data_IF_069877482055
#
_entry.id   IF_069877482055
#
_cell.length_a   1.000
_cell.length_b   1.000
_cell.length_c   1.000
_cell.angle_alpha   90.00
_cell.angle_beta   90.00
_cell.angle_gamma   90.00
#
_symmetry.space_group_name_H-M   'P 1'
#
loop_
_entity.id
_entity.type
_entity.pdbx_description
1 polymer ?
#
# COMPACT_ATOMS: atom_id res chain seq x y z
N UNK A 1 -0.61 -37.56 -2.19
CA UNK A 1 -1.40 -36.53 -2.72
C UNK A 1 -2.69 -35.37 -2.22
N UNK A 2 -2.38 -34.15 -1.54
CA UNK A 2 -3.41 -33.79 -0.72
C UNK A 2 -3.69 -32.42 -1.65
N UNK A 3 -4.73 -31.67 -2.13
CA UNK A 3 -5.01 -30.99 -3.27
C UNK A 3 -5.02 -30.20 -2.32
N UNK A 4 -4.40 -29.00 -1.62
CA UNK A 4 -4.96 -27.30 -1.01
C UNK A 4 -5.63 -26.86 -2.10
N UNK A 5 -6.81 -27.01 -1.65
CA UNK A 5 -7.70 -25.88 -2.60
C UNK A 5 -7.34 -24.69 -1.85
N UNK A 6 -6.37 -23.70 -2.20
CA UNK A 6 -6.55 -22.13 -2.06
C UNK A 6 -7.27 -21.21 -2.65
N UNK A 7 -8.62 -21.13 -1.65
CA UNK A 7 -10.07 -20.16 -2.24
C UNK A 7 -8.86 -18.44 -2.07
N UNK A 8 -9.42 -18.46 -3.14
CA UNK A 8 -8.61 -16.95 -3.18
C UNK A 8 -9.99 -16.11 -3.44
N UNK A 9 -9.91 -15.27 -2.17
CA UNK A 9 -11.28 -14.13 -2.34
C UNK A 9 -11.15 -12.83 -3.52
N UNK A 10 -11.87 -13.35 -4.39
CA UNK A 10 -12.30 -12.22 -5.25
C UNK A 10 -12.41 -10.84 -4.59
N UNK A 11 -11.86 -10.21 -4.21
CA UNK A 11 -12.00 -8.79 -4.06
C UNK A 11 -12.42 -8.21 -5.27
N UNK A 12 -13.36 -7.78 -5.78
CA UNK A 12 -14.03 -6.70 -6.74
C UNK A 12 -14.92 -5.54 -5.73
N UNK A 13 -14.17 -4.61 -4.93
CA UNK A 13 -14.99 -3.26 -4.47
C UNK A 13 -14.57 -1.90 -5.34
N UNK A 14 -15.78 -1.01 -5.49
CA UNK A 14 -16.18 0.05 -5.66
C UNK A 14 -15.62 1.22 -4.99
N UNK A 15 -14.71 2.02 -6.04
CA UNK A 15 -13.72 3.55 -5.12
C UNK A 15 -15.11 4.25 -5.20
N UNK A 16 -15.68 4.73 -3.83
CA UNK A 16 -15.60 5.84 -3.30
C UNK A 16 -15.46 5.81 -2.10
N UNK A 17 -14.63 7.26 -1.52
CA UNK A 17 -14.27 7.41 -0.21
C UNK A 17 -13.53 8.63 0.26
N UNK A 18 -13.62 9.53 -0.07
CA UNK A 18 -12.34 10.87 0.10
C UNK A 18 -11.94 10.68 1.65
N UNK A 19 -10.55 10.91 2.64
CA UNK A 19 -10.02 11.04 3.60
C UNK A 19 -8.82 11.26 3.72
N UNK A 20 -7.80 12.29 4.38
CA UNK A 20 -6.89 12.39 4.59
C UNK A 20 -6.43 11.38 5.77
N UNK A 21 -5.56 10.37 5.44
CA UNK A 21 -4.97 9.33 6.43
C UNK A 21 -4.66 9.97 7.89
N UNK A 22 -5.17 9.96 8.99
CA UNK A 22 -4.76 10.28 10.39
C UNK A 22 -4.85 8.96 10.88
N UNK A 23 -3.93 8.50 11.02
CA UNK A 23 -4.45 7.17 11.96
C UNK A 23 -5.43 7.19 12.84
N UNK A 24 -6.66 5.77 12.51
CA UNK A 24 -7.73 6.16 13.32
C UNK A 24 -8.19 5.78 14.67
N UNK A 25 -9.27 5.77 15.22
CA UNK A 25 -9.18 4.75 16.40
C UNK A 25 -10.32 4.19 16.70
N UNK A 26 -10.26 3.18 16.86
CA UNK A 26 -11.53 2.27 17.51
C UNK A 26 -12.08 1.58 18.66
N UNK A 27 -13.22 1.81 19.20
CA UNK A 27 -13.56 1.60 20.11
C UNK A 27 -14.16 0.33 19.91
N UNK A 28 -14.13 -0.92 20.70
CA UNK A 28 -14.60 -2.14 21.45
C UNK A 28 -14.66 -2.11 22.68
N UNK A 29 -16.27 -2.16 22.80
CA UNK A 29 -17.07 -3.05 24.26
C UNK A 29 -16.64 -4.33 24.28
N UNK A 30 -16.22 -4.32 25.58
CA UNK A 30 -16.79 -5.71 25.94
C UNK A 30 -17.89 -5.39 27.46
N UNK A 31 -19.36 -6.01 26.86
CA UNK A 31 -20.56 -5.58 27.02
C UNK A 31 -20.51 -6.04 28.48
N UNK A 32 -21.80 -5.51 28.96
CA UNK A 32 -22.31 -6.64 30.65
C UNK A 32 -23.20 -7.47 30.21
N UNK A 33 -22.24 -8.78 30.88
CA UNK A 33 -22.53 -9.99 30.79
C UNK A 33 -21.72 -10.76 29.88
N UNK A 34 -20.82 -9.90 29.02
CA UNK A 34 -19.86 -11.13 28.08
C UNK A 34 -19.08 -12.09 29.03
N UNK A 35 -18.94 -11.98 30.53
CA UNK A 35 -18.49 -13.08 31.18
C UNK A 35 -19.38 -14.21 31.16
N UNK A 36 -20.68 -14.18 30.67
CA UNK A 36 -21.42 -15.26 30.90
C UNK A 36 -21.10 -16.17 29.29
N UNK A 37 -20.63 -17.10 29.17
CA UNK A 37 -20.61 -18.16 27.90
C UNK A 37 -21.96 -18.17 27.18
N UNK A 38 -22.77 -18.13 27.77
CA UNK A 38 -24.12 -17.92 27.35
C UNK A 38 -24.60 -16.42 26.69
N UNK A 39 -23.88 -15.55 27.35
CA UNK A 39 -24.22 -14.27 26.27
C UNK A 39 -23.79 -14.46 24.74
N UNK A 40 -25.40 -13.42 24.58
CA UNK A 40 -25.25 -13.38 22.56
C UNK A 40 -23.87 -12.97 21.94
N UNK A 41 -23.12 -12.24 22.32
CA UNK A 41 -21.74 -11.23 22.08
C UNK A 41 -20.53 -10.79 23.27
N UNK A 42 -19.82 -11.15 22.58
CA UNK A 42 -18.71 -10.79 23.97
C UNK A 42 -17.80 -9.65 23.51
N UNK A 43 -18.36 -8.42 22.07
CA UNK A 43 -17.61 -7.74 21.84
C UNK A 43 -18.70 -6.84 20.91
N UNK A 44 -18.46 -5.64 21.16
CA UNK A 44 -19.48 -4.73 20.28
C UNK A 44 -18.25 -3.49 19.98
N UNK A 45 -18.38 -3.34 18.55
CA UNK A 45 -17.32 -2.04 17.87
C UNK A 45 -18.92 -1.19 18.10
N UNK A 46 -18.08 0.09 18.88
CA UNK A 46 -19.04 1.37 18.86
C UNK A 46 -19.80 2.02 17.93
N UNK A 47 -18.85 1.96 16.75
CA UNK A 47 -19.30 2.89 15.39
C UNK A 47 -20.49 2.31 14.70
N UNK A 48 -20.01 0.77 14.60
CA UNK A 48 -20.71 0.19 13.81
C UNK A 48 -22.00 -0.88 14.10
N UNK A 49 -21.78 -0.97 15.37
CA UNK A 49 -22.54 -2.01 16.07
C UNK A 49 -22.39 -3.34 16.34
N UNK A 50 -20.94 -4.23 14.84
CA UNK A 50 -20.32 -4.89 14.93
C UNK A 50 -19.78 -5.81 16.07
N UNK A 51 -20.53 -6.98 16.05
CA UNK A 51 -20.26 -7.94 17.22
C UNK A 51 -19.55 -9.25 17.31
N UNK A 52 -18.57 -9.32 16.31
CA UNK A 52 -18.65 -10.73 15.84
C UNK A 52 -16.92 -10.81 16.50
N UNK A 53 -15.92 -9.87 17.15
CA UNK A 53 -14.92 -9.67 17.72
C UNK A 53 -14.04 -9.48 16.64
N UNK A 54 -13.92 -9.53 15.28
CA UNK A 54 -13.28 -9.46 14.31
C UNK A 54 -13.36 -7.41 13.84
N UNK A 55 -12.61 -7.01 13.63
CA UNK A 55 -12.60 -5.61 12.96
C UNK A 55 -11.01 -5.88 11.61
N UNK A 56 -11.05 -4.46 10.72
CA UNK A 56 -10.09 -4.59 10.12
C UNK A 56 -9.68 -2.98 10.45
N UNK A 57 -8.16 -3.14 10.26
CA UNK A 57 -7.79 -1.96 10.36
C UNK A 57 -6.39 -1.69 9.43
N UNK A 58 -5.75 -0.48 9.77
CA UNK A 58 -4.78 -0.51 9.10
C UNK A 58 -3.61 0.43 9.56
N UNK A 59 -2.10 0.43 9.10
CA UNK A 59 -1.55 0.72 10.15
C UNK A 59 -0.90 1.72 10.39
N UNK A 60 -0.50 1.85 11.80
CA UNK A 60 -1.05 3.18 12.70
C UNK A 60 -1.97 3.43 13.15
N UNK A 61 -3.20 2.83 13.13
CA UNK A 61 -4.62 2.67 13.36
C UNK A 61 -4.67 2.31 15.26
N UNK A 62 -5.39 2.37 16.12
CA UNK A 62 -5.13 2.43 17.09
C UNK A 62 -6.80 1.89 17.41
N UNK A 63 -6.82 0.51 18.45
CA UNK A 63 -7.79 -0.23 19.00
C UNK A 63 -8.17 -0.19 20.25
N UNK A 64 -9.13 1.08 20.87
CA UNK A 64 -9.44 0.36 22.59
C UNK A 64 -10.34 -0.20 22.86
N UNK A 65 -10.17 -1.40 23.47
CA UNK A 65 -11.08 -2.42 24.23
C UNK A 65 -11.41 -1.73 25.88
N UNK A 66 -13.11 -1.38 26.11
CA UNK A 66 -13.45 -0.89 27.25
C UNK A 66 -14.47 -1.66 27.90
N UNK A 67 -14.00 -2.00 29.38
CA UNK A 67 -14.82 -2.50 29.88
C UNK A 67 -16.07 -2.47 30.29
N UNK A 68 -17.14 -2.48 29.99
CA UNK A 68 -18.63 -2.28 30.35
C UNK A 68 -19.45 -3.47 31.00
N UNK A 69 -18.45 -4.51 31.49
CA UNK A 69 -18.83 -5.53 32.24
C UNK A 69 -18.78 -5.38 33.62
N UNK A 70 -19.32 -5.97 34.14
CA UNK A 70 -18.90 -6.26 36.34
C UNK A 70 -17.28 -7.00 36.18
N UNK A 71 -17.59 -8.03 35.29
CA UNK A 71 -16.23 -8.74 35.17
C UNK A 71 -14.55 -8.16 35.13
N UNK A 72 -13.88 -9.04 35.64
CA UNK A 72 -12.21 -8.58 34.86
C UNK A 72 -12.38 -9.15 33.71
N UNK A 73 -11.81 -8.95 32.95
CA UNK A 73 -11.04 -8.91 31.65
C UNK A 73 -10.01 -8.90 30.89
N UNK A 74 -9.56 -9.33 29.92
CA UNK A 74 -7.95 -9.15 29.24
C UNK A 74 -8.13 -9.26 27.92
N UNK A 75 -7.57 -8.85 27.41
CA UNK A 75 -6.94 -8.23 25.98
C UNK A 75 -5.60 -9.10 26.27
N UNK A 76 -5.30 -10.50 25.58
CA UNK A 76 -4.47 -11.48 25.64
C UNK A 76 -4.09 -12.09 23.99
N UNK A 77 -2.83 -11.74 23.28
CA UNK A 77 -2.44 -12.47 22.00
C UNK A 77 -2.63 -14.16 22.10
N UNK A 78 -3.01 -14.51 20.95
CA UNK A 78 -2.66 -16.11 20.81
C UNK A 78 -2.24 -16.52 19.55
N UNK A 79 -2.02 -17.76 19.31
CA UNK A 79 -1.86 -18.09 17.78
C UNK A 79 -3.39 -18.32 17.36
N UNK A 80 -3.13 -18.06 15.81
CA UNK A 80 -4.01 -18.34 14.93
C UNK A 80 -4.63 -20.22 15.18
N UNK A 81 -4.30 -20.69 15.35
CA UNK A 81 -4.35 -22.45 15.63
C UNK A 81 -5.05 -22.47 16.88
N UNK A 82 -5.08 -21.29 17.93
CA UNK A 82 -5.60 -21.63 19.52
C UNK A 82 -7.27 -20.92 19.27
N UNK A 83 -7.72 -20.29 18.41
CA UNK A 83 -9.15 -20.23 17.86
C UNK A 83 -9.87 -21.18 16.90
N UNK A 84 -8.52 -22.29 16.51
CA UNK A 84 -9.55 -23.30 15.65
C UNK A 84 -9.76 -24.27 16.66
N UNK A 85 -8.65 -24.83 17.39
CA UNK A 85 -8.43 -25.94 18.71
C UNK A 85 -9.24 -25.62 20.28
N UNK A 86 -9.35 -24.67 20.42
CA UNK A 86 -9.94 -23.92 21.76
C UNK A 86 -8.45 -24.08 22.94
N UNK A 87 -7.41 -24.37 22.15
CA UNK A 87 -6.21 -24.46 23.22
C UNK A 87 -5.43 -22.91 22.94
N UNK A 88 -5.49 -22.11 24.29
CA UNK A 88 -4.96 -20.85 23.96
C UNK A 88 -3.36 -20.98 23.70
N UNK A 89 -2.51 -21.48 23.32
CA UNK A 89 -1.41 -20.80 23.68
C UNK A 89 -1.24 -19.59 23.26
N UNK A 90 -1.02 -18.24 24.09
CA UNK A 90 -0.07 -17.17 24.13
C UNK A 90 0.63 -17.10 23.34
N UNK A 91 0.90 -16.28 22.44
CA UNK A 91 1.61 -15.66 21.54
C UNK A 91 2.93 -14.96 22.18
N UNK A 92 2.72 -14.06 23.21
CA UNK A 92 3.21 -13.11 23.65
C UNK A 92 3.61 -11.60 23.25
N UNK A 93 2.80 -11.44 21.60
CA UNK A 93 2.47 -9.96 20.55
C UNK A 93 1.80 -9.33 21.54
N UNK A 94 0.66 -9.30 22.75
CA UNK A 94 0.23 -8.52 23.40
C UNK A 94 -0.61 -8.60 24.68
N UNK A 95 -0.18 -8.24 25.69
CA UNK A 95 -1.26 -8.47 26.95
C UNK A 95 -1.77 -7.41 27.22
N UNK A 96 -2.97 -7.05 27.76
CA UNK A 96 -3.59 -6.15 28.55
C UNK A 96 -3.26 -5.92 29.89
N UNK A 97 -2.98 -7.62 30.62
CA UNK A 97 -3.65 -7.57 32.08
C UNK A 97 -4.94 -7.80 32.24
N UNK A 98 -4.97 -7.54 33.39
CA UNK A 98 -6.08 -7.80 34.23
C UNK A 98 -6.97 -6.16 33.93
N UNK A 99 -8.18 -5.99 33.92
CA UNK A 99 -8.77 -4.67 33.73
C UNK A 99 -10.16 -4.67 34.63
N UNK A 100 -10.22 -3.76 35.30
CA UNK A 100 -11.79 -4.06 35.80
C UNK A 100 -12.88 -2.92 35.29
N UNK A 101 -14.17 -3.39 35.28
CA UNK A 101 -15.01 -2.49 34.92
C UNK A 101 -14.81 -0.53 34.79
N UNK A 102 -15.25 -0.43 33.83
CA UNK A 102 -14.66 0.81 33.49
C UNK A 102 -13.42 1.64 33.25
N UNK A 103 -12.62 0.53 33.15
CA UNK A 103 -11.30 0.55 32.44
C UNK A 103 -10.97 0.17 31.23
N UNK A 104 -10.05 0.44 30.50
CA UNK A 104 -9.89 0.01 29.05
C UNK A 104 -8.17 -0.34 28.63
N UNK A 105 -7.71 -0.96 27.79
CA UNK A 105 -6.69 -1.30 27.30
C UNK A 105 -6.49 -0.65 25.89
N UNK A 106 -5.72 -0.21 25.57
CA UNK A 106 -5.68 0.70 23.96
C UNK A 106 -3.98 0.28 23.28
N UNK A 107 -4.23 -0.40 22.52
CA UNK A 107 -2.81 -0.88 21.69
C UNK A 107 -3.29 -0.14 19.98
N UNK A 108 -1.63 0.14 19.41
CA UNK A 108 -1.79 0.63 18.14
C UNK A 108 -0.96 -0.28 17.31
N UNK A 109 -1.49 -0.78 16.22
CA UNK A 109 -1.28 -1.71 15.11
C UNK A 109 -0.56 -0.91 14.11
N UNK A 110 0.71 -1.70 14.22
CA UNK A 110 1.94 -1.08 12.90
C UNK A 110 2.35 -2.06 11.85
N UNK A 111 2.07 -3.44 12.24
CA UNK A 111 2.33 -4.24 11.25
C UNK A 111 1.36 -4.97 10.83
N UNK A 112 1.34 -5.39 9.68
CA UNK A 112 0.76 -6.13 8.77
C UNK A 112 0.29 -7.62 9.58
N UNK A 113 -0.95 -8.06 9.17
CA UNK A 113 -1.24 -9.30 9.46
C UNK A 113 -2.27 -9.74 10.04
N UNK A 114 -2.58 -11.20 10.45
CA UNK A 114 -3.67 -11.40 11.55
C UNK A 114 -3.25 -11.28 13.20
N UNK A 115 -4.02 -10.77 14.04
CA UNK A 115 -3.76 -10.58 15.30
C UNK A 115 -4.93 -11.19 15.98
N UNK A 116 -4.94 -12.56 16.23
CA UNK A 116 -6.00 -13.15 17.12
C UNK A 116 -5.65 -12.92 18.88
N UNK A 117 -6.83 -12.57 19.63
CA UNK A 117 -7.12 -12.03 21.30
C UNK A 117 -7.99 -13.19 21.43
N UNK A 118 -8.20 -13.00 22.92
CA UNK A 118 -8.77 -13.79 23.87
C UNK A 118 -8.71 -12.82 25.30
N UNK A 119 -9.72 -13.30 25.91
CA UNK A 119 -9.72 -12.91 27.31
C UNK A 119 -9.59 -14.56 28.56
N UNK A 120 -8.58 -14.35 29.11
CA UNK A 120 -7.66 -15.71 29.27
C UNK A 120 -8.33 -16.26 30.79
N UNK A 121 -9.39 -14.90 31.31
CA UNK A 121 -10.83 -15.86 32.50
C UNK A 121 -11.84 -16.32 31.70
N UNK A 122 -12.24 -15.48 30.25
CA UNK A 122 -13.11 -16.29 29.69
C UNK A 122 -13.14 -16.48 28.46
N UNK A 123 -12.60 -17.76 27.87
CA UNK A 123 -11.76 -18.05 26.58
C UNK A 123 -12.40 -18.61 25.54
N UNK A 124 -14.30 -18.49 25.91
CA UNK A 124 -14.91 -18.42 24.77
C UNK A 124 -15.35 -17.12 23.85
N UNK A 125 -14.56 -15.76 25.07
CA UNK A 125 -14.19 -14.26 24.54
C UNK A 125 -13.32 -14.22 23.72
N UNK A 126 -12.72 -14.01 21.85
CA UNK A 126 -11.67 -14.31 21.13
C UNK A 126 -12.65 -13.82 19.77
N UNK A 127 -11.57 -13.22 19.49
CA UNK A 127 -11.54 -12.50 18.25
C UNK A 127 -9.87 -11.94 17.52
N UNK A 128 -10.63 -10.80 16.25
CA UNK A 128 -8.92 -11.00 15.74
C UNK A 128 -9.26 -9.60 14.62
N UNK A 129 -8.18 -8.51 15.41
CA UNK A 129 -7.52 -8.00 14.46
C UNK A 129 -6.85 -7.78 13.10
N UNK A 130 -7.44 -7.59 11.63
CA UNK A 130 -7.12 -8.08 10.76
C UNK A 130 -6.31 -6.65 10.90
N UNK A 131 -5.36 -6.59 10.41
CA UNK A 131 -4.10 -5.20 10.01
C UNK A 131 -3.97 -5.45 8.40
N UNK A 132 -4.34 -4.53 7.56
CA UNK A 132 -4.28 -4.70 6.13
C UNK A 132 -4.26 -3.95 5.36
N UNK A 133 -3.58 -3.90 3.87
CA UNK A 133 -3.82 -2.32 3.62
C UNK A 133 -5.01 -1.63 3.40
N UNK A 134 -4.49 -0.56 3.83
CA UNK A 134 -6.24 0.33 3.34
C UNK A 134 -5.86 0.18 1.83
N UNK A 135 -7.11 -0.03 0.80
CA UNK A 135 -6.80 0.43 -0.48
C UNK A 135 -7.31 1.93 -0.61
N UNK A 136 -7.81 2.87 0.21
CA UNK A 136 -7.58 3.83 0.38
C UNK A 136 -6.27 4.96 0.51
N UNK A 137 -5.73 4.21 0.72
CA UNK A 137 -4.05 4.51 1.06
C UNK A 137 -3.19 4.39 0.36
N UNK A 138 -3.24 3.91 -1.14
CA UNK A 138 -3.38 4.72 -2.41
C UNK A 138 -2.92 5.58 -3.08
N UNK A 139 -1.65 6.19 -2.48
CA UNK A 139 -1.01 7.64 -2.76
C UNK A 139 -1.09 7.64 -4.27
N UNK A 140 -0.80 8.67 -4.33
CA UNK A 140 -0.21 9.29 -5.94
C UNK A 140 -0.06 10.54 -6.60
N UNK A 141 1.10 10.36 -7.23
CA UNK A 141 1.85 11.72 -7.82
C UNK A 141 1.48 11.95 -9.39
N UNK A 142 0.60 13.05 -9.31
CA UNK A 142 0.34 13.17 -11.10
C UNK A 142 1.41 14.09 -11.58
N UNK A 143 1.56 13.67 -12.73
CA UNK A 143 2.26 14.74 -13.84
C UNK A 143 3.41 14.44 -14.10
N UNK A 144 4.09 13.54 -13.44
CA UNK A 144 5.35 13.03 -13.50
C UNK A 144 5.59 12.89 -15.09
N UNK A 145 6.93 13.14 -15.43
CA UNK A 145 7.59 13.69 -16.93
C UNK A 145 6.84 14.30 -17.58
N UNK A 146 5.48 15.25 -17.26
CA UNK A 146 4.72 16.13 -17.69
C UNK A 146 5.54 16.55 -19.16
N UNK A 147 6.33 17.05 -18.81
CA UNK A 147 7.44 18.05 -20.20
C UNK A 147 7.66 16.97 -20.96
N UNK A 148 7.60 15.63 -20.94
CA UNK A 148 8.00 14.49 -21.92
C UNK A 148 6.70 14.21 -22.60
N UNK A 149 5.31 14.00 -21.93
CA UNK A 149 3.96 13.51 -22.79
C UNK A 149 3.84 13.89 -23.38
N UNK A 150 2.76 13.10 -24.36
CA UNK A 150 2.50 13.49 -25.74
C UNK A 150 1.46 14.80 -25.73
N UNK A 151 0.82 14.43 -24.32
CA UNK A 151 -1.07 15.15 -24.52
C UNK A 151 -0.04 16.62 -23.28
N UNK A 152 1.09 16.96 -23.29
CA UNK A 152 1.24 17.40 -21.55
C UNK A 152 1.09 17.13 -20.76
N UNK A 153 0.32 15.94 -20.27
CA UNK A 153 -0.46 15.94 -18.83
C UNK A 153 0.62 15.14 -17.82
N UNK A 154 1.26 14.11 -18.30
CA UNK A 154 2.25 13.37 -17.27
C UNK A 154 1.32 12.32 -17.34
N UNK A 155 2.44 11.09 -16.11
CA UNK A 155 2.14 9.99 -15.65
C UNK A 155 1.36 9.99 -13.85
N UNK A 156 0.22 9.06 -14.47
CA UNK A 156 0.65 9.12 -12.68
C UNK A 156 0.77 7.82 -12.11
N UNK A 157 1.37 7.96 -11.11
CA UNK A 157 2.43 6.88 -10.36
C UNK A 157 1.61 6.79 -9.06
N UNK A 158 0.92 5.51 -8.79
CA UNK A 158 0.47 5.04 -7.30
C UNK A 158 1.93 4.52 -6.42
N UNK A 159 1.31 4.73 -5.13
CA UNK A 159 2.38 3.99 -4.84
C UNK A 159 1.70 3.88 -3.00
N UNK A 160 2.16 3.02 -2.04
CA UNK A 160 1.35 2.78 -0.98
C UNK A 160 2.33 2.87 0.17
N UNK A 161 2.17 3.69 1.15
CA UNK A 161 3.36 3.55 1.94
C UNK A 161 2.59 4.16 3.21
N UNK A 162 2.99 4.46 4.57
CA UNK A 162 2.23 4.98 5.70
C UNK A 162 3.30 6.72 5.73
N UNK A 163 4.34 6.79 4.73
CA UNK A 163 5.03 7.99 4.44
C UNK A 163 4.35 8.89 3.37
N UNK A 164 5.04 9.92 2.89
CA UNK A 164 4.61 10.38 1.48
C UNK A 164 6.12 10.62 0.83
N UNK A 165 5.37 10.37 -0.28
CA UNK A 165 6.74 10.88 -1.53
C UNK A 165 6.82 12.44 -1.85
N UNK A 166 8.09 12.91 -1.86
CA UNK A 166 7.71 14.43 -2.79
C UNK A 166 7.30 14.28 -4.36
N UNK A 167 5.98 15.24 -4.42
CA UNK A 167 5.30 15.26 -5.49
C UNK A 167 6.52 16.05 -6.74
N UNK A 168 7.45 15.82 -6.50
CA UNK A 168 8.81 16.14 -7.33
C UNK A 168 9.13 14.71 -7.43
N UNK A 169 9.12 14.24 -8.79
CA UNK A 169 10.33 12.68 -8.82
C UNK A 169 10.73 13.47 -10.25
N UNK A 170 12.11 13.29 -9.77
CA UNK A 170 13.34 13.41 -11.06
C UNK A 170 13.36 12.04 -11.79
N UNK A 171 13.39 12.79 -12.99
CA UNK A 171 12.98 12.15 -14.32
C UNK A 171 14.70 12.29 -15.00
N UNK A 172 15.10 11.32 -15.06
CA UNK A 172 16.71 11.09 -15.61
C UNK A 172 16.26 10.60 -16.94
N UNK A 173 15.91 10.81 -18.60
CA UNK A 173 16.18 9.61 -19.29
C UNK A 173 17.25 9.55 -20.07
N UNK A 174 18.68 9.85 -19.96
CA UNK A 174 19.45 9.42 -20.15
C UNK A 174 20.45 8.70 -19.19
N UNK A 175 20.13 8.92 -17.90
CA UNK A 175 20.56 7.77 -16.99
C UNK A 175 19.09 6.84 -16.90
N UNK A 176 18.47 6.86 -17.68
CA UNK A 176 16.72 5.91 -17.79
C UNK A 176 16.70 6.08 -15.93
N UNK A 177 16.56 6.65 -15.61
CA UNK A 177 16.14 6.97 -14.00
C UNK A 177 14.73 7.72 -13.75
N UNK A 178 14.29 6.98 -12.46
CA UNK A 178 13.12 7.99 -11.85
C UNK A 178 14.17 7.89 -10.37
N UNK A 179 14.22 8.75 -9.69
CA UNK A 179 14.33 9.43 -8.11
C UNK A 179 12.95 9.72 -7.44
N UNK A 180 12.67 9.23 -6.79
CA UNK A 180 11.67 9.07 -5.74
C UNK A 180 12.38 9.78 -3.98
N UNK A 181 11.31 10.88 -3.79
CA UNK A 181 12.27 11.18 -1.95
C UNK A 181 10.98 10.82 -1.50
N UNK A 182 11.38 10.56 -0.13
CA UNK A 182 10.47 9.93 1.44
C UNK A 182 10.58 11.49 1.55
N UNK A 183 9.74 12.01 2.46
CA UNK A 183 9.34 13.34 2.82
C UNK A 183 9.32 12.73 4.47
N UNK A 184 9.52 11.91 4.98
CA UNK A 184 9.12 11.59 6.44
C UNK A 184 9.35 10.23 6.90
N UNK A 185 9.64 9.83 7.78
CA UNK A 185 9.86 8.23 8.58
C UNK A 185 8.64 7.26 7.92
N UNK A 186 9.30 6.21 7.50
CA UNK A 186 8.05 5.00 7.60
C UNK A 186 8.41 3.78 8.78
N UNK A 187 7.22 3.48 9.33
CA UNK A 187 7.51 2.33 9.97
C UNK A 187 7.13 0.94 9.53
N UNK A 188 6.41 1.41 8.07
CA UNK A 188 6.71 -0.14 6.91
C UNK A 188 8.45 -0.33 6.65
N UNK A 189 8.49 -1.22 6.25
CA UNK A 189 9.56 -1.78 6.20
C UNK A 189 9.57 -2.74 4.52
N UNK A 190 8.42 -1.93 3.61
CA UNK A 190 8.47 -1.87 2.25
C UNK A 190 8.03 -1.11 1.90
N UNK A 191 7.81 -0.78 0.62
CA UNK A 191 6.77 0.45 -0.05
C UNK A 191 7.07 -0.58 -1.78
N UNK A 192 5.26 -0.26 -1.59
CA UNK A 192 5.06 -0.65 -3.27
C UNK A 192 4.58 0.41 -4.40
N UNK A 193 4.85 0.72 -5.41
CA UNK A 193 5.02 1.35 -6.34
C UNK A 193 4.30 0.75 -7.46
N UNK A 194 3.35 1.46 -8.27
CA UNK A 194 2.90 0.53 -9.47
C UNK A 194 3.40 2.37 -10.45
N UNK A 195 4.24 1.35 -11.62
CA UNK A 195 4.86 2.49 -12.72
C UNK A 195 4.25 2.17 -14.28
N UNK A 196 3.76 3.45 -14.83
CA UNK A 196 3.28 2.58 -15.92
C UNK A 196 4.50 2.56 -16.42
N UNK A 197 4.03 1.57 -17.66
CA UNK A 197 5.84 1.41 -18.36
C UNK A 197 6.24 2.30 -19.54
N UNK A 198 4.93 2.72 -20.33
CA UNK A 198 5.19 4.15 -21.16
C UNK A 198 6.24 5.38 -20.17
N UNK A 199 6.02 5.46 -18.59
CA UNK A 199 7.11 6.07 -18.15
C UNK A 199 8.46 5.58 -17.50
N UNK A 200 8.21 4.09 -17.37
CA UNK A 200 9.30 3.35 -17.12
C UNK A 200 9.39 1.81 -17.32
N UNK A 201 9.72 1.61 -18.87
CA UNK A 201 10.43 0.22 -19.18
C UNK A 201 11.14 -0.58 -18.47
N UNK A 202 10.84 -2.05 -17.87
CA UNK A 202 11.40 -3.30 -17.54
C UNK A 202 12.67 -2.38 -16.58
N UNK A 203 11.91 -2.17 -15.35
CA UNK A 203 12.86 -1.84 -13.91
C UNK A 203 13.58 -3.46 -13.99
N UNK A 204 15.16 -2.40 -13.78
CA UNK A 204 16.63 -3.81 -13.63
C UNK A 204 16.56 -3.47 -12.79
N UNK A 205 16.47 -2.79 -11.80
CA UNK A 205 17.42 -2.24 -10.80
C UNK A 205 17.36 -0.83 -9.82
N UNK A 206 17.15 -1.42 -8.24
CA UNK A 206 16.39 -0.32 -7.65
C UNK A 206 17.61 -0.03 -6.05
N UNK A 207 17.63 1.36 -6.27
CA UNK A 207 18.70 1.72 -4.89
C UNK A 207 17.90 2.43 -3.65
N UNK A 208 18.02 2.75 -2.42
CA UNK A 208 17.65 3.02 -1.48
C UNK A 208 18.73 3.60 -0.75
N UNK A 209 18.69 5.00 -0.68
CA UNK A 209 19.56 5.55 -0.38
C UNK A 209 20.95 5.53 -0.83
N UNK A 210 20.98 5.24 -2.00
CA UNK A 210 22.26 4.91 -2.50
C UNK A 210 23.07 3.19 -2.60
N UNK A 211 22.11 2.42 -1.64
CA UNK A 211 22.35 1.25 -1.44
C UNK A 211 21.78 0.52 -2.75
N UNK A 212 21.95 -0.35 -3.63
CA UNK A 212 21.62 -1.37 -4.14
C UNK A 212 20.47 -2.15 -3.45
N UNK A 213 19.27 -2.61 -3.60
CA UNK A 213 18.54 -3.61 -2.92
C UNK A 213 17.49 -4.27 -3.79
N UNK A 214 17.45 -5.88 -3.24
CA UNK A 214 16.27 -6.75 -4.02
C UNK A 214 15.15 -6.29 -4.15
N UNK A 215 14.82 -6.17 -4.86
CA UNK A 215 13.17 -5.73 -4.98
C UNK A 215 11.58 -6.90 -5.86
N UNK A 216 11.03 -7.52 -5.75
CA UNK A 216 10.20 -8.20 -6.60
C UNK A 216 9.34 -7.10 -7.18
N UNK A 217 8.80 -7.87 -8.45
CA UNK A 217 8.01 -7.02 -9.55
C UNK A 217 7.02 -7.98 -9.98
N UNK A 218 6.19 -7.40 -10.44
CA UNK A 218 4.90 -7.89 -11.17
C UNK A 218 4.89 -7.42 -12.58
N UNK A 219 5.04 -7.26 -13.88
CA UNK A 219 5.01 -6.57 -14.78
C UNK A 219 3.73 -7.11 -15.63
N UNK A 220 2.78 -8.52 -14.80
CA UNK A 220 1.38 -8.65 -15.54
C UNK A 220 -0.14 -7.67 -15.65
N UNK A 221 0.01 -7.33 -14.37
CA UNK A 221 -1.25 -6.32 -14.10
C UNK A 221 -1.43 -5.17 -14.79
N UNK A 222 -2.83 -4.65 -15.16
CA UNK A 222 -3.33 -3.60 -15.66
C UNK A 222 -2.99 -4.04 -17.41
N UNK A 223 -3.65 -5.43 -17.46
CA UNK A 223 -3.26 -5.77 -18.72
C UNK A 223 -1.78 -5.36 -19.35
N UNK A 224 -0.78 -5.86 -18.83
CA UNK A 224 0.65 -5.51 -19.09
C UNK A 224 0.96 -4.01 -19.48
N UNK A 225 0.14 -3.32 -18.98
CA UNK A 225 0.37 -1.43 -19.52
C UNK A 225 0.56 -0.98 -17.92
N UNK A 226 1.36 -1.42 -17.09
CA UNK A 226 1.78 -1.42 -15.80
C UNK A 226 3.06 -2.33 -15.39
N UNK A 227 3.87 -1.96 -14.17
CA UNK A 227 5.22 -2.62 -13.45
C UNK A 227 4.60 -2.36 -12.39
N UNK A 228 4.02 -3.11 -11.48
CA UNK A 228 4.14 -3.04 -9.93
C UNK A 228 5.28 -3.47 -9.32
N UNK A 229 6.19 -2.98 -8.19
CA UNK A 229 7.30 -3.12 -7.46
C UNK A 229 7.09 -2.77 -6.00
N UNK A 230 7.96 -4.13 -5.28
CA UNK A 230 7.49 -3.93 -4.05
C UNK A 230 9.28 -4.10 -3.52
N UNK A 231 9.75 -2.67 -2.57
CA UNK A 231 10.37 -2.14 -2.81
C UNK A 231 11.38 -2.47 -1.26
N UNK A 232 11.79 -3.10 -0.54
CA UNK A 232 12.26 -3.08 0.66
C UNK A 232 12.62 -1.47 1.23
N UNK A 233 12.35 -0.99 2.29
CA UNK A 233 12.87 0.82 2.71
C UNK A 233 13.16 0.25 4.73
N UNK A 234 14.11 1.44 4.91
CA UNK A 234 14.21 1.54 6.57
C UNK A 234 13.30 2.81 6.76
N UNK A 235 13.43 2.67 8.05
CA UNK A 235 13.03 3.96 8.65
C UNK A 235 13.36 5.31 8.52
N UNK A 236 15.18 4.87 8.24
CA UNK A 236 15.53 6.05 7.86
C UNK A 236 15.96 6.57 6.27
N UNK A 237 15.08 5.79 5.52
CA UNK A 237 14.57 5.93 3.87
C UNK A 237 14.43 7.18 3.74
N UNK A 238 15.26 7.91 2.66
CA UNK A 238 14.87 8.84 2.24
C UNK A 238 14.87 9.34 0.55
N UNK A 239 15.73 8.23 -0.12
CA UNK A 239 15.55 8.45 -1.15
C UNK A 239 15.42 6.95 -1.89
N UNK A 240 14.36 7.18 -2.70
CA UNK A 240 14.20 5.44 -3.89
C UNK A 240 15.02 5.75 -5.49
N UNK A 241 15.79 5.51 -6.31
CA UNK A 241 15.87 5.43 -7.13
C UNK A 241 15.76 4.28 -7.60
N UNK A 242 14.89 4.27 -8.83
CA UNK A 242 14.68 3.18 -9.70
C UNK A 242 15.39 2.97 -11.54
N UNK A 243 16.18 2.29 -12.13
CA UNK A 243 16.61 2.44 -13.15
C UNK A 243 15.88 1.38 -13.99
N UNK A 244 15.61 1.55 -15.60
CA UNK A 244 14.50 0.89 -15.74
C UNK A 244 15.37 0.66 -17.42
N UNK A 245 14.89 -0.27 -18.44
CA UNK A 245 15.39 -0.24 -20.30
C UNK A 245 15.48 0.78 -20.53
N UNK A 246 14.32 1.33 -20.43
CA UNK A 246 13.89 2.69 -20.91
C UNK A 246 13.16 3.79 -19.52
N UNK A 247 13.37 5.14 -19.78
CA UNK A 247 12.79 6.38 -19.20
C UNK A 247 12.50 7.23 -19.95
N UNK A 248 11.21 7.55 -20.38
CA UNK A 248 10.73 8.76 -21.15
C UNK A 248 11.80 9.30 -21.88
N UNK A 249 12.29 9.30 -23.52
CA UNK A 249 11.15 9.54 -24.53
C UNK A 249 11.43 8.66 -25.62
N UNK A 250 10.51 8.46 -26.34
CA UNK A 250 10.09 8.14 -27.88
C UNK A 250 9.41 9.42 -28.10
N UNK A 251 9.88 10.05 -29.41
CA UNK A 251 8.82 11.18 -29.45
C UNK A 251 7.58 10.75 -29.95
N UNK A 252 6.55 11.84 -29.42
CA UNK A 252 5.04 11.65 -29.59
C UNK A 252 5.65 11.31 -31.62
N UNK A 253 4.19 10.72 -32.14
CA UNK A 253 3.90 11.00 -33.19
C UNK A 253 4.04 12.13 -34.14
N UNK A 254 3.71 13.05 -33.09
CA UNK A 254 3.69 14.86 -33.67
C UNK A 254 5.69 14.91 -33.81
N UNK A 255 6.32 14.74 -33.56
CA UNK A 255 7.58 15.09 -33.15
C UNK A 255 8.01 14.35 -34.78
N UNK A 256 7.89 13.09 -34.54
CA UNK A 256 8.64 12.43 -35.78
C UNK A 256 7.96 12.63 -36.91
N UNK A 257 6.43 13.39 -36.79
CA UNK A 257 5.70 14.07 -37.88
C UNK A 257 6.23 15.17 -38.51
N UNK A 258 6.79 16.17 -37.46
CA UNK A 258 7.38 17.46 -37.66
C UNK A 258 8.83 16.82 -38.58
N UNK A 259 9.69 16.20 -38.01
CA UNK A 259 11.17 15.28 -38.08
C UNK A 259 10.61 15.09 -39.52
N UNK A 260 9.78 14.12 -39.91
CA UNK A 260 9.73 13.77 -41.26
C UNK A 260 9.00 15.48 -42.39
N UNK A 261 8.32 15.62 -41.80
CA UNK A 261 7.71 16.85 -42.65
C UNK A 261 8.78 17.76 -42.58
N UNK A 262 9.71 18.18 -42.28
CA UNK A 262 10.80 19.07 -41.95
C UNK A 262 12.03 18.47 -43.02
N UNK A 263 12.45 16.83 -43.11
CA UNK A 263 13.12 16.29 -44.14
C UNK A 263 12.81 16.77 -45.33
N UNK A 264 11.65 16.00 -45.39
CA UNK A 264 10.73 15.82 -46.90
C UNK A 264 11.02 17.58 -47.63
N UNK A 265 10.38 18.56 -46.74
CA UNK A 265 10.52 19.63 -47.44
C UNK A 265 11.59 20.59 -48.17
N UNK A 266 13.03 19.75 -46.92
CA UNK A 266 14.52 20.44 -46.96
C UNK A 266 15.05 19.47 -48.38
N UNK A 267 14.36 18.43 -48.79
CA UNK A 267 14.67 17.61 -49.77
C UNK A 267 14.08 18.18 -50.67
N UNK A 268 12.88 18.82 -50.87
CA UNK A 268 12.04 19.56 -52.02
C UNK A 268 12.56 20.73 -52.15
N UNK A 269 13.16 21.41 -51.50
CA UNK A 269 13.87 23.02 -51.52
C UNK A 269 15.15 22.51 -52.33
N UNK A 270 16.16 21.67 -51.66
CA UNK A 270 17.54 21.42 -52.15
C UNK A 270 17.53 20.51 -53.73
N UNK A 271 16.78 19.90 -53.92
CA UNK A 271 16.25 19.74 -55.33
C UNK A 271 16.22 21.25 -56.32
N UNK A 272 15.15 22.06 -55.94
CA UNK A 272 14.67 23.37 -56.72
C UNK A 272 15.94 24.11 -56.89
N UNK A 273 16.68 24.55 -55.71
CA UNK A 273 17.68 25.38 -56.02
C UNK A 273 19.02 24.79 -56.87
N UNK A 274 18.97 23.18 -56.22
CA UNK A 274 20.26 22.93 -57.56
C UNK A 274 19.63 22.87 -58.82
N UNK A 275 18.39 23.20 -59.51
CA UNK A 275 17.89 22.75 -60.88
C UNK A 275 18.12 24.09 -61.46
N UNK A 276 17.85 25.53 -60.44
CA UNK A 276 17.89 26.46 -60.81
C UNK A 276 19.21 27.32 -61.36
N UNK A 277 20.20 26.57 -60.31
CA UNK A 277 21.68 26.73 -60.72
C UNK A 277 22.82 25.93 -61.69
N UNK A 278 21.68 25.11 -62.40
CA UNK A 278 22.22 24.46 -63.69
C UNK A 278 21.31 25.26 -65.30
N UNK A 279 20.89 26.19 -64.63
CA UNK A 279 20.53 26.99 -66.07
C UNK A 279 21.04 28.35 -66.53
#
# INVERSE_FOLDING_TARGET
MKVALAVLPLIAMLIVGSGFAFAASYDIKIPSGASDENYPYFWSQKDTGVTTGEITVFPGDTITWSNADTAFHTITSVSASSIETGDFEEDGLFDSGFFTAGKSYTRQFNDLGDFYYYCSLHPWMNGVVHVVLDPGSVKSIDRIASGFSDDGVGFEVKYFLDAYLANTVHVDPDERTLTFTLTGESNNDEITITLPKELIDNPTTVWVNGNMVDFESDSTISGNTATQLVIPIDKDSREIKIMGSKVIPEFGGIALLILTVSIISIIIFSKKTSLLTMR
#
